data_IF_010647179366
#
_entry.id   IF_010647179366
#
_cell.length_a   1.000
_cell.length_b   1.000
_cell.length_c   1.000
_cell.angle_alpha   90.00
_cell.angle_beta   90.00
_cell.angle_gamma   90.00
#
_symmetry.space_group_name_H-M   'P 1'
#
loop_
_entity.id
_entity.type
_entity.pdbx_description
1 polymer ?
#
# COMPACT_ATOMS: atom_id res chain seq x y z
N UNK A 1 8.03 0.06 -16.93
CA UNK A 1 8.25 1.18 -15.64
C UNK A 1 6.49 1.52 -14.82
N UNK A 2 5.54 0.79 -15.78
CA UNK A 2 4.03 1.13 -15.73
C UNK A 2 3.87 0.61 -14.08
N UNK A 3 4.02 -0.14 -13.90
CA UNK A 3 3.98 -0.91 -12.44
C UNK A 3 4.58 -0.79 -11.61
N UNK A 4 5.39 0.29 -11.56
CA UNK A 4 6.04 0.88 -10.49
C UNK A 4 5.22 0.95 -8.83
N UNK A 5 4.18 1.68 -9.92
CA UNK A 5 3.68 2.65 -8.97
C UNK A 5 2.49 1.59 -8.31
N UNK A 6 2.57 0.53 -8.33
CA UNK A 6 1.72 -0.88 -8.11
C UNK A 6 2.42 -1.17 -7.11
N UNK A 7 3.77 -1.63 -7.18
CA UNK A 7 4.84 -2.23 -6.28
C UNK A 7 5.33 -1.39 -5.42
N UNK A 8 5.27 -0.26 -5.38
CA UNK A 8 5.55 0.79 -4.09
C UNK A 8 4.29 0.55 -3.28
N UNK A 9 3.23 0.83 -4.10
CA UNK A 9 2.17 0.89 -3.05
C UNK A 9 1.89 -0.65 -2.29
N UNK A 10 2.04 -2.05 -3.26
CA UNK A 10 2.30 -2.98 -2.45
C UNK A 10 3.86 -3.50 -1.26
N UNK A 11 4.54 -2.80 -1.68
CA UNK A 11 5.43 -2.39 -0.86
C UNK A 11 4.87 -1.93 0.61
N UNK A 12 4.41 -0.89 0.62
CA UNK A 12 4.11 0.43 1.72
C UNK A 12 3.02 -0.46 2.20
N UNK A 13 2.00 -0.81 1.57
CA UNK A 13 1.19 -2.09 2.12
C UNK A 13 1.70 -3.33 3.12
N UNK A 14 2.00 -3.86 2.35
CA UNK A 14 3.12 -4.93 3.34
C UNK A 14 3.32 -4.59 4.49
N UNK A 15 4.73 -3.12 4.56
CA UNK A 15 5.07 -2.30 5.27
C UNK A 15 3.88 -2.07 6.37
N UNK A 16 3.07 -1.39 6.10
CA UNK A 16 2.47 -1.06 6.98
C UNK A 16 1.29 -2.26 7.44
N UNK A 17 1.04 -3.06 7.22
CA UNK A 17 0.67 -4.51 7.51
C UNK A 17 1.36 -5.32 9.22
N UNK A 18 2.63 -5.57 8.62
CA UNK A 18 3.79 -5.71 9.22
C UNK A 18 4.09 -4.82 10.50
N UNK A 19 3.82 -3.12 10.46
CA UNK A 19 3.88 -2.73 11.70
C UNK A 19 2.35 -2.97 12.20
N UNK A 20 1.70 -2.79 11.74
CA UNK A 20 0.15 -3.07 12.44
C UNK A 20 0.51 -4.73 13.19
N UNK A 21 1.16 -5.94 13.08
CA UNK A 21 1.04 -6.99 13.53
C UNK A 21 1.86 -6.18 14.91
N UNK A 22 2.80 -5.91 14.60
CA UNK A 22 4.09 -5.27 15.33
C UNK A 22 3.36 -4.18 16.51
N UNK A 23 2.82 -3.44 16.68
CA UNK A 23 1.87 -2.44 16.85
C UNK A 23 0.94 -3.05 17.88
N UNK A 24 0.42 -4.30 17.12
CA UNK A 24 -0.97 -4.99 18.07
C UNK A 24 0.00 -6.28 18.62
N UNK A 25 0.97 -6.63 18.31
CA UNK A 25 2.29 -6.86 19.88
C UNK A 25 2.50 -6.60 20.54
N UNK A 26 2.48 -4.90 20.46
CA UNK A 26 2.82 -4.16 21.61
C UNK A 26 1.95 -3.49 22.53
N UNK A 27 0.56 -3.83 22.19
CA UNK A 27 -0.19 -3.01 22.77
C UNK A 27 -0.79 -1.55 22.53
N UNK A 28 0.10 -1.57 21.38
CA UNK A 28 0.10 0.07 21.49
C UNK A 28 -1.21 0.33 19.85
N UNK A 29 -1.58 1.95 19.99
CA UNK A 29 -2.41 2.40 19.20
C UNK A 29 -1.62 1.72 17.81
N UNK A 30 -2.94 1.26 16.84
CA UNK A 30 -2.81 1.01 15.55
C UNK A 30 -3.40 2.02 14.30
N UNK A 31 -3.54 3.02 15.14
CA UNK A 31 -4.13 4.23 14.38
C UNK A 31 -2.92 4.60 12.42
N UNK A 32 -1.98 4.69 13.10
CA UNK A 32 -0.70 4.74 12.30
C UNK A 32 -0.64 4.06 11.29
N UNK A 33 0.01 2.29 11.45
CA UNK A 33 -0.39 1.40 10.42
C UNK A 33 -1.46 1.49 9.66
N UNK A 34 -2.76 1.70 10.16
CA UNK A 34 -4.22 1.83 9.89
C UNK A 34 -4.22 2.25 8.20
N UNK A 35 -4.04 3.79 8.64
CA UNK A 35 -3.93 5.17 7.90
C UNK A 35 -2.41 5.11 7.01
N UNK A 36 -1.58 4.09 7.10
CA UNK A 36 -0.90 3.67 6.17
C UNK A 36 -1.21 2.35 5.16
N UNK A 37 -1.66 1.81 5.87
CA UNK A 37 -1.85 0.60 5.21
C UNK A 37 -3.58 1.14 3.99
N UNK A 38 -4.09 2.32 4.25
CA UNK A 38 -5.28 2.46 3.42
C UNK A 38 -4.43 3.63 2.11
N UNK A 39 -3.33 4.37 2.88
CA UNK A 39 -2.50 4.99 1.42
C UNK A 39 -2.20 3.76 0.53
N UNK A 40 -1.27 2.89 1.03
CA UNK A 40 -0.74 1.83 0.71
C UNK A 40 -2.11 1.09 -0.82
N UNK A 41 -2.83 1.27 -0.28
CA UNK A 41 -4.40 0.22 -0.88
C UNK A 41 -4.57 1.09 -2.20
N UNK A 42 -4.95 2.68 -1.94
CA UNK A 42 -4.98 4.04 -2.81
C UNK A 42 -3.96 3.80 -3.76
N UNK A 43 -2.63 3.77 -3.63
CA UNK A 43 -1.51 3.64 -4.40
C UNK A 43 -1.20 2.48 -5.09
N UNK A 44 -1.98 1.28 -4.89
CA UNK A 44 -2.28 0.11 -5.50
C UNK A 44 -3.15 0.09 -6.36
N UNK A 45 -4.07 0.73 -6.72
CA UNK A 45 -5.13 1.23 -7.02
C UNK A 45 -4.92 1.91 -8.25
N UNK A 46 -4.41 2.98 -7.83
CA UNK A 46 -3.77 4.23 -8.93
C UNK A 46 -2.57 3.63 -10.26
N UNK A 47 -1.77 2.50 -9.07
CA UNK A 47 -0.92 2.38 -10.08
C UNK A 47 -1.47 1.33 -10.72
N UNK A 48 -2.76 0.85 -10.45
CA UNK A 48 -3.28 -0.47 -11.92
C UNK A 48 -3.76 0.28 -12.99
N UNK A 49 -5.00 1.15 -12.54
CA UNK A 49 -5.49 2.29 -13.51
C UNK A 49 -4.42 2.70 -14.58
N UNK A 50 -3.13 3.39 -13.89
CA UNK A 50 -2.25 3.64 -15.44
C UNK A 50 -1.56 2.74 -15.49
N UNK A 51 -1.26 1.47 -15.38
CA UNK A 51 -0.67 0.51 -16.06
C UNK A 51 -2.17 0.01 -16.76
N UNK A 52 -3.25 -0.03 -16.87
CA UNK A 52 -4.51 -0.65 -17.95
C UNK A 52 -4.37 0.68 -18.96
N UNK A 53 -4.38 2.15 -18.37
CA UNK A 53 -4.36 2.83 -19.58
C UNK A 53 -3.16 2.82 -20.61
N UNK A 54 -1.69 2.61 -20.13
CA UNK A 54 -1.04 2.43 -20.83
C UNK A 54 -0.83 1.23 -21.81
N UNK A 55 -1.64 -0.13 -21.54
CA UNK A 55 -1.86 -1.33 -22.34
C UNK A 55 -3.05 -0.96 -23.33
N UNK A 56 -3.81 -0.23 -22.90
CA UNK A 56 -5.06 -0.27 -24.26
C UNK A 56 -4.44 1.32 -25.33
N UNK A 57 -3.64 1.53 -24.90
CA UNK A 57 -2.96 2.64 -26.33
C UNK A 57 -2.19 1.85 -27.20
#
# INVERSE_FOLDING_TARGET
>A
MEYLIFIVGTALFGIGFFLLLLLLYMKKKMTVPFIMMGAGVLLCFAGLILAQDFSAT
#
